data_IF_030021073376
#
_entry.id   IF_030021073376
#
_cell.length_a   1.000
_cell.length_b   1.000
_cell.length_c   1.000
_cell.angle_alpha   90.00
_cell.angle_beta   90.00
_cell.angle_gamma   90.00
#
_symmetry.space_group_name_H-M   'P 1'
#
loop_
_entity.id
_entity.type
_entity.pdbx_description
1 polymer ?
#
# COMPACT_ATOMS: atom_id res chain seq x y z
N UNK A 1 -34.51 -53.93 -56.15
CA UNK A 1 -33.19 -53.83 -55.62
C UNK A 1 -33.65 -52.29 -54.58
N UNK A 2 -33.79 -52.42 -53.46
CA UNK A 2 -34.46 -51.17 -52.45
C UNK A 2 -32.79 -50.77 -51.80
N UNK A 3 -32.78 -49.35 -51.85
CA UNK A 3 -31.81 -48.72 -51.23
C UNK A 3 -32.16 -49.01 -49.49
N UNK A 4 -31.78 -49.03 -48.64
CA UNK A 4 -31.78 -48.38 -47.03
C UNK A 4 -31.72 -47.67 -46.94
N UNK A 5 -32.34 -46.77 -46.22
CA UNK A 5 -31.84 -44.87 -45.61
C UNK A 5 -31.08 -45.03 -45.17
N UNK A 6 -29.66 -44.37 -44.81
CA UNK A 6 -28.44 -44.03 -43.72
C UNK A 6 -29.32 -43.59 -42.63
N UNK A 7 -29.04 -44.20 -41.31
CA UNK A 7 -28.98 -43.67 -40.10
C UNK A 7 -28.69 -42.13 -40.02
N UNK A 8 -28.43 -41.06 -39.95
CA UNK A 8 -28.11 -39.69 -39.30
C UNK A 8 -28.24 -39.81 -37.61
N UNK A 9 -26.88 -40.41 -37.50
CA UNK A 9 -26.36 -40.23 -35.46
C UNK A 9 -26.57 -38.59 -35.37
N UNK A 10 -27.93 -38.53 -34.24
CA UNK A 10 -28.17 -37.03 -34.01
C UNK A 10 -26.87 -37.14 -32.71
N UNK A 11 -25.70 -36.05 -33.03
CA UNK A 11 -24.98 -35.71 -32.01
C UNK A 11 -25.42 -34.89 -31.15
N UNK A 12 -25.71 -35.31 -29.61
CA UNK A 12 -26.18 -34.95 -28.42
C UNK A 12 -24.93 -34.01 -27.79
N UNK A 13 -24.47 -33.23 -29.03
CA UNK A 13 -24.18 -31.91 -28.24
C UNK A 13 -24.00 -30.84 -26.80
N UNK A 14 -25.62 -31.54 -26.25
CA UNK A 14 -25.83 -31.00 -24.90
C UNK A 14 -25.40 -31.34 -23.62
N UNK A 15 -24.86 -32.19 -23.98
CA UNK A 15 -24.14 -32.79 -22.39
C UNK A 15 -22.93 -32.44 -22.18
N UNK A 16 -22.07 -31.99 -23.20
CA UNK A 16 -20.65 -31.17 -23.13
C UNK A 16 -21.23 -30.08 -22.25
N UNK A 17 -21.83 -29.33 -22.50
CA UNK A 17 -22.07 -27.69 -22.48
C UNK A 17 -22.34 -27.56 -20.90
N UNK A 18 -23.07 -28.69 -20.01
CA UNK A 18 -23.52 -28.52 -18.60
C UNK A 18 -22.30 -28.67 -18.12
N UNK A 19 -21.22 -29.60 -18.50
CA UNK A 19 -19.85 -29.94 -17.43
C UNK A 19 -19.51 -28.52 -17.51
N UNK A 20 -19.08 -27.97 -18.72
CA UNK A 20 -18.07 -26.91 -19.07
C UNK A 20 -18.84 -25.40 -17.73
N UNK A 21 -20.22 -25.62 -18.00
CA UNK A 21 -20.43 -24.74 -17.10
C UNK A 21 -20.65 -24.89 -15.16
N UNK A 22 -20.32 -26.37 -15.29
CA UNK A 22 -20.03 -26.57 -13.87
C UNK A 22 -18.15 -26.17 -13.30
N UNK A 23 -17.46 -27.03 -14.21
CA UNK A 23 -16.31 -26.10 -13.86
C UNK A 23 -15.98 -25.41 -14.15
N UNK A 24 -16.83 -24.31 -14.70
CA UNK A 24 -16.35 -22.67 -14.85
C UNK A 24 -16.89 -21.84 -13.75
N UNK A 25 -18.32 -22.51 -13.23
CA UNK A 25 -19.19 -22.26 -11.73
C UNK A 25 -17.56 -22.52 -10.60
N UNK A 26 -17.39 -23.73 -10.68
CA UNK A 26 -15.97 -23.88 -9.70
C UNK A 26 -14.46 -22.86 -9.73
N UNK A 27 -14.18 -22.87 -10.61
CA UNK A 27 -13.01 -21.80 -11.25
C UNK A 27 -12.59 -20.48 -10.88
N UNK A 28 -14.18 -19.57 -11.40
CA UNK A 28 -14.70 -18.43 -11.25
C UNK A 28 -14.17 -17.95 -10.23
N UNK A 29 -14.66 -18.64 -8.80
CA UNK A 29 -14.87 -18.06 -7.64
C UNK A 29 -12.92 -17.83 -7.39
N UNK A 30 -12.22 -19.03 -7.39
CA UNK A 30 -10.52 -19.22 -7.28
C UNK A 30 -10.09 -17.91 -8.04
N UNK A 31 -10.31 -17.75 -9.31
CA UNK A 31 -9.83 -16.77 -10.36
C UNK A 31 -9.77 -15.33 -9.95
N UNK A 32 -11.07 -15.31 -9.34
CA UNK A 32 -11.86 -14.13 -8.59
C UNK A 32 -10.60 -13.27 -7.63
N UNK A 33 -10.91 -14.81 -6.45
CA UNK A 33 -10.10 -14.36 -4.79
C UNK A 33 -8.46 -14.15 -5.61
N UNK A 34 -7.88 -14.80 -6.49
CA UNK A 34 -7.18 -14.48 -6.31
C UNK A 34 -6.00 -13.46 -7.32
N UNK A 35 -7.13 -12.52 -7.85
CA UNK A 35 -7.33 -11.65 -8.26
C UNK A 35 -7.37 -10.08 -7.61
N UNK A 36 -8.73 -10.83 -6.89
CA UNK A 36 -8.02 -9.93 -5.47
C UNK A 36 -7.34 -9.87 -4.70
N UNK A 37 -6.10 -10.72 -4.59
CA UNK A 37 -5.76 -11.22 -3.51
C UNK A 37 -4.33 -10.13 -4.14
N UNK A 38 -3.99 -10.14 -5.26
CA UNK A 38 -2.79 -9.53 -6.21
C UNK A 38 -2.94 -8.45 -6.48
N UNK A 39 -4.28 -7.60 -6.45
CA UNK A 39 -4.58 -6.19 -6.63
C UNK A 39 -4.18 -5.76 -5.38
N UNK A 40 -4.62 -6.26 -3.74
CA UNK A 40 -4.33 -5.84 -2.39
C UNK A 40 -3.24 -5.74 -2.19
N UNK A 41 -2.07 -6.78 -2.95
CA UNK A 41 -0.62 -6.68 -2.26
C UNK A 41 -0.15 -5.74 -3.79
N UNK A 42 -0.56 -5.19 -5.05
CA UNK A 42 -0.43 -4.18 -5.64
C UNK A 42 -0.48 -2.82 -4.70
N UNK A 43 -1.43 -2.45 -4.29
CA UNK A 43 -1.73 -1.19 -3.33
C UNK A 43 -1.13 -0.89 -1.74
N UNK A 44 -1.01 -2.25 -1.39
CA UNK A 44 -0.09 -2.04 -0.33
C UNK A 44 1.33 -1.80 -0.42
N UNK A 45 1.65 -2.37 -1.51
CA UNK A 45 3.15 -2.20 -2.00
C UNK A 45 3.73 -0.62 -2.58
N UNK A 46 2.20 -0.14 -3.58
CA UNK A 46 2.09 1.21 -3.81
C UNK A 46 2.10 2.16 -2.66
N UNK A 47 1.31 1.73 -1.35
CA UNK A 47 1.46 2.16 -0.20
C UNK A 47 2.41 2.44 0.59
N UNK A 48 2.96 1.77 0.43
CA UNK A 48 4.42 1.37 1.64
C UNK A 48 5.56 2.11 0.54
N UNK A 49 5.75 2.32 -0.63
CA UNK A 49 6.78 2.99 -1.11
C UNK A 49 6.72 4.34 -1.41
N UNK A 50 5.19 4.59 -1.37
CA UNK A 50 5.00 6.04 -1.34
C UNK A 50 4.77 6.70 -0.13
N UNK A 51 4.96 6.28 1.04
CA UNK A 51 5.47 6.18 2.47
C UNK A 51 6.90 6.46 2.17
N UNK A 52 7.97 5.43 2.44
CA UNK A 52 9.28 4.80 2.06
C UNK A 52 10.00 6.58 1.09
N UNK A 53 9.07 6.75 -0.42
CA UNK A 53 9.96 8.20 -0.59
C UNK A 53 9.35 9.15 0.00
N UNK A 54 7.88 9.83 0.95
CA UNK A 54 8.22 10.93 1.61
C UNK A 54 8.75 10.88 2.63
N UNK A 55 9.35 9.58 3.67
CA UNK A 55 10.43 9.97 4.01
C UNK A 55 11.20 10.04 3.94
N UNK A 56 12.06 9.89 2.80
CA UNK A 56 13.20 10.25 2.13
C UNK A 56 13.12 11.94 1.92
N UNK A 57 12.29 12.40 1.26
CA UNK A 57 12.21 13.80 0.86
C UNK A 57 12.11 14.53 2.24
N UNK A 58 11.60 14.40 3.27
CA UNK A 58 11.64 14.54 4.96
C UNK A 58 12.96 14.75 5.57
N UNK A 59 13.47 13.47 5.39
CA UNK A 59 15.09 13.46 5.56
C UNK A 59 15.73 14.56 4.72
N UNK A 60 15.76 14.68 3.69
CA UNK A 60 16.28 15.97 2.80
C UNK A 60 16.14 16.79 3.07
N UNK A 61 15.15 16.98 3.55
CA UNK A 61 14.72 18.58 3.54
C UNK A 61 15.45 19.21 5.21
N UNK A 62 15.23 18.43 6.09
CA UNK A 62 15.30 18.40 7.18
C UNK A 62 17.31 18.74 7.30
N UNK A 63 17.64 17.66 6.88
CA UNK A 63 19.72 17.60 6.73
C UNK A 63 19.87 18.45 6.05
N UNK A 64 19.14 19.47 5.28
CA UNK A 64 19.68 21.03 5.17
C UNK A 64 19.37 21.81 5.48
N UNK A 65 18.59 21.76 6.63
CA UNK A 65 18.14 23.19 7.79
C UNK A 65 18.35 22.75 9.03
N UNK A 66 18.41 24.17 9.71
CA UNK A 66 18.89 24.15 10.93
C UNK A 66 17.64 23.92 11.81
N UNK A 67 18.15 22.69 12.68
CA UNK A 67 17.43 21.61 13.30
C UNK A 67 16.44 22.48 14.35
N UNK A 68 15.46 22.85 14.04
CA UNK A 68 14.54 23.52 14.74
C UNK A 68 12.94 22.95 15.02
N UNK A 69 12.21 23.25 16.11
CA UNK A 69 10.64 23.10 16.08
C UNK A 69 9.94 23.16 14.99
N UNK A 70 10.02 24.68 14.04
CA UNK A 70 9.60 24.91 13.25
C UNK A 70 9.80 24.26 11.87
N UNK A 71 11.35 23.93 11.74
CA UNK A 71 11.49 22.78 10.91
C UNK A 71 11.18 21.62 10.51
N UNK A 72 11.10 20.77 11.98
CA UNK A 72 10.15 19.54 12.05
C UNK A 72 8.96 19.43 11.95
N UNK A 73 8.05 20.66 12.15
CA UNK A 73 6.35 21.08 12.09
C UNK A 73 6.58 20.93 10.28
N UNK A 74 7.57 21.44 9.35
CA UNK A 74 7.39 21.73 7.79
C UNK A 74 7.77 20.27 7.54
N UNK A 75 8.55 19.74 7.93
CA UNK A 75 9.44 18.64 7.87
C UNK A 75 8.27 17.14 7.85
N UNK A 76 7.17 17.89 8.56
CA UNK A 76 5.95 16.60 9.21
C UNK A 76 4.98 16.69 8.25
N UNK A 77 4.89 18.27 8.29
CA UNK A 77 3.68 18.90 6.83
C UNK A 77 4.27 17.97 5.35
N UNK A 78 5.78 18.35 5.09
CA UNK A 78 5.79 17.82 4.16
C UNK A 78 6.15 16.15 3.45
N UNK A 79 6.15 15.12 4.56
CA UNK A 79 6.37 14.19 4.53
C UNK A 79 4.11 13.61 4.25
N UNK A 80 3.55 14.39 4.94
CA UNK A 80 2.27 14.30 4.97
C UNK A 80 1.47 14.74 3.67
N UNK A 81 1.79 15.40 2.83
CA UNK A 81 0.95 16.47 1.96
C UNK A 81 1.77 16.92 1.17
N UNK A 82 3.31 16.53 0.94
CA UNK A 82 3.81 17.22 0.19
C UNK A 82 4.12 18.46 0.07
N UNK A 83 3.67 19.36 1.22
CA UNK A 83 4.09 20.70 1.42
C UNK A 83 4.95 20.93 2.39
N UNK A 84 5.41 22.29 2.61
CA UNK A 84 6.15 22.65 4.03
C UNK A 84 5.17 23.61 4.50
N UNK A 85 3.67 23.66 3.75
CA UNK A 85 2.59 24.65 4.41
C UNK A 85 1.68 23.58 5.33
N UNK A 86 0.74 24.27 6.19
CA UNK A 86 -0.24 23.47 7.20
C UNK A 86 -0.95 22.86 5.73
N UNK A 87 -1.05 21.44 6.54
CA UNK A 87 -1.77 20.24 5.50
C UNK A 87 -3.36 20.87 5.52
N UNK A 88 -3.84 20.68 4.93
CA UNK A 88 -5.31 20.91 4.40
C UNK A 88 -5.95 19.67 5.07
N UNK A 89 -7.16 20.08 5.61
CA UNK A 89 -8.04 18.43 5.78
C UNK A 89 -8.03 17.68 4.92
N UNK A 90 -7.40 16.24 4.77
CA UNK A 90 -7.96 15.60 3.48
C UNK A 90 -6.53 15.29 1.75
N UNK A 91 -5.71 16.24 2.33
CA UNK A 91 -4.39 16.64 1.61
C UNK A 91 -3.25 15.10 1.64
N UNK A 92 -3.49 14.49 2.01
CA UNK A 92 -2.68 13.45 3.03
C UNK A 92 -2.11 12.76 1.74
N UNK A 93 -1.17 12.63 1.53
CA UNK A 93 -0.40 11.77 0.18
C UNK A 93 -0.84 10.66 0.35
N UNK A 94 -1.31 9.78 1.70
CA UNK A 94 -1.76 8.37 1.90
C UNK A 94 -2.94 8.70 2.73
N UNK A 95 -4.27 7.95 2.22
CA UNK A 95 -5.35 8.32 3.14
C UNK A 95 -5.06 7.93 4.79
N UNK A 96 -5.79 8.42 5.78
CA UNK A 96 -5.64 8.24 7.08
C UNK A 96 -4.17 8.42 7.93
N UNK A 97 -2.89 9.19 6.84
CA UNK A 97 -1.93 9.80 7.39
C UNK A 97 -1.78 10.78 7.73
N UNK A 98 -1.32 10.91 9.07
CA UNK A 98 -1.50 12.50 9.89
C UNK A 98 -0.04 12.73 10.66
N UNK A 99 0.35 14.27 10.37
CA UNK A 99 1.46 14.29 11.25
C UNK A 99 1.70 14.05 12.53
N UNK A 100 0.85 13.43 13.32
CA UNK A 100 1.30 12.69 14.41
C UNK A 100 2.36 11.20 14.49
N UNK A 101 1.66 10.31 13.06
CA UNK A 101 2.32 9.58 12.44
C UNK A 101 3.72 9.33 12.05
N UNK A 102 4.72 10.91 12.04
CA UNK A 102 5.66 11.45 11.76
C UNK A 102 6.53 11.42 12.63
N UNK A 103 7.52 10.50 12.87
CA UNK A 103 8.67 11.02 13.95
C UNK A 103 9.64 10.89 13.26
N UNK A 104 10.83 11.79 14.15
CA UNK A 104 11.43 12.46 14.02
C UNK A 104 12.89 12.57 14.75
N UNK A 105 14.00 11.76 14.88
CA UNK A 105 14.97 11.64 16.12
C UNK A 105 16.19 12.15 14.66
N UNK A 106 17.06 12.66 16.09
CA UNK A 106 18.36 12.76 16.00
C UNK A 106 19.50 12.08 16.55
N UNK A 107 20.20 12.45 15.66
CA UNK A 107 21.69 11.77 16.86
C UNK A 107 23.10 12.89 16.52
N UNK A 108 24.08 13.04 17.35
CA UNK A 108 24.96 13.97 17.80
C UNK A 108 24.65 14.86 18.92
N UNK A 109 25.45 15.40 19.95
CA UNK A 109 25.99 16.08 20.81
C UNK A 109 24.90 17.86 20.52
N UNK A 110 25.11 18.46 19.35
CA UNK A 110 24.61 19.37 18.90
C UNK A 110 22.85 19.13 18.53
N UNK A 111 22.55 19.91 19.54
CA UNK A 111 21.41 19.77 18.96
C UNK A 111 20.48 20.94 17.78
N UNK A 112 21.35 21.78 17.47
CA UNK A 112 21.11 22.79 15.87
C UNK A 112 21.55 21.78 14.89
N UNK A 113 22.55 21.67 14.71
CA UNK A 113 23.41 20.76 14.03
C UNK A 113 23.91 19.19 14.37
N UNK A 114 22.80 18.44 14.83
CA UNK A 114 22.82 17.12 14.92
C UNK A 114 24.06 16.21 13.84
N UNK A 115 24.35 15.02 13.98
CA UNK A 115 25.64 14.41 13.40
C UNK A 115 24.27 13.41 11.69
N UNK A 116 23.21 13.31 12.48
CA UNK A 116 22.03 12.36 11.62
C UNK A 116 20.68 12.92 11.68
N UNK A 117 19.47 12.78 11.59
CA UNK A 117 18.44 12.95 11.39
C UNK A 117 18.06 11.29 10.71
N UNK A 118 16.74 11.45 11.56
CA UNK A 118 16.11 10.48 11.10
C UNK A 118 14.80 10.28 11.08
N UNK A 119 13.83 10.47 10.24
CA UNK A 119 12.45 10.65 9.74
C UNK A 119 12.14 8.79 9.50
N UNK A 120 10.81 8.83 10.18
CA UNK A 120 10.14 7.48 10.40
C UNK A 120 8.49 7.54 10.52
N UNK A 121 7.43 6.74 9.93
CA UNK A 121 6.38 6.82 9.85
C UNK A 121 6.20 5.96 11.02
N UNK A 122 5.62 6.08 12.35
CA UNK A 122 4.82 5.18 13.73
C UNK A 122 3.61 5.21 13.11
N UNK A 123 3.13 4.16 13.87
CA UNK A 123 1.68 3.93 14.42
C UNK A 123 0.88 3.80 12.87
N UNK A 124 1.10 3.89 11.64
CA UNK A 124 0.44 4.20 10.48
C UNK A 124 0.02 2.50 10.05
N UNK A 125 -1.47 2.41 9.80
CA UNK A 125 -1.74 0.80 9.73
C UNK A 125 -2.65 1.18 8.08
N UNK A 126 -2.28 0.02 7.62
CA UNK A 126 -2.43 0.00 6.20
C UNK A 126 -3.95 -1.12 6.45
N UNK A 127 -4.93 -0.09 5.94
CA UNK A 127 -6.25 -1.05 5.91
C UNK A 127 -6.48 -1.81 4.31
N UNK A 128 -7.04 -2.95 3.94
CA UNK A 128 -7.23 -3.20 2.66
C UNK A 128 -8.65 -2.79 2.31
N UNK A 129 -8.64 -2.59 1.04
CA UNK A 129 -10.17 -2.68 0.49
C UNK A 129 -11.20 -3.68 0.54
N UNK A 130 -10.77 -4.83 0.62
CA UNK A 130 -11.08 -5.47 0.43
C UNK A 130 -11.30 -6.60 1.57
N UNK A 131 -12.33 -6.79 2.56
CA UNK A 131 -12.44 -7.71 3.33
C UNK A 131 -12.28 -9.29 3.58
N UNK A 132 -11.63 -9.74 3.06
CA UNK A 132 -11.05 -11.40 3.41
C UNK A 132 -11.86 -11.95 4.40
N UNK A 133 -11.59 -11.25 5.89
CA UNK A 133 -12.08 -11.73 6.91
C UNK A 133 -13.24 -12.93 6.61
N UNK A 134 -14.46 -12.03 6.25
CA UNK A 134 -15.36 -13.07 5.72
C UNK A 134 -15.26 -14.57 5.16
N UNK A 135 -14.38 -14.70 4.18
CA UNK A 135 -14.12 -15.86 3.72
C UNK A 135 -13.04 -17.08 4.75
N UNK A 136 -12.57 -16.09 5.33
CA UNK A 136 -11.19 -17.12 6.06
C UNK A 136 -11.71 -17.09 7.40
N UNK A 137 -12.70 -17.17 7.90
CA UNK A 137 -13.41 -17.69 9.57
C UNK A 137 -12.49 -16.60 10.52
N UNK A 138 -12.28 -15.18 10.59
CA UNK A 138 -11.97 -14.33 11.14
C UNK A 138 -10.78 -14.28 11.57
N UNK A 139 -9.58 -14.75 10.71
CA UNK A 139 -8.63 -14.29 10.63
C UNK A 139 -8.24 -12.56 9.79
N UNK A 140 -8.34 -11.57 10.81
CA UNK A 140 -8.47 -10.40 10.44
C UNK A 140 -6.69 -9.97 9.79
N UNK A 141 -6.75 -9.90 8.49
CA UNK A 141 -6.16 -9.41 7.60
C UNK A 141 -5.73 -7.82 7.39
N UNK A 142 -6.68 -6.82 8.78
CA UNK A 142 -7.09 -5.42 8.52
C UNK A 142 -6.42 -4.61 8.53
N UNK A 143 -4.68 -4.97 9.46
CA UNK A 143 -3.82 -4.07 10.17
C UNK A 143 -2.84 -4.43 10.12
N UNK A 144 -2.44 -4.10 8.79
CA UNK A 144 -1.05 -4.09 8.82
C UNK A 144 0.08 -3.05 8.81
N UNK A 145 0.48 -2.99 9.79
CA UNK A 145 1.77 -2.11 10.42
C UNK A 145 2.42 -1.71 9.30
N UNK A 146 2.68 -0.04 9.21
CA UNK A 146 3.68 0.54 7.89
C UNK A 146 4.65 1.18 8.41
N UNK A 147 5.85 0.99 8.94
CA UNK A 147 6.97 1.55 9.18
C UNK A 147 7.95 2.06 8.98
N UNK A 148 7.65 2.52 7.60
CA UNK A 148 8.84 3.22 6.58
C UNK A 148 9.96 3.66 7.65
N UNK A 149 11.63 3.94 7.45
CA UNK A 149 12.38 4.89 8.37
C UNK A 149 13.42 5.52 7.11
N UNK A 150 14.08 6.66 7.36
CA UNK A 150 15.33 7.48 6.81
C UNK A 150 15.95 8.07 7.36
N UNK A 151 17.35 7.36 7.02
CA UNK A 151 18.22 8.24 7.82
C UNK A 151 18.85 9.08 6.68
N UNK A 152 18.96 10.43 7.26
CA UNK A 152 20.47 10.63 6.73
C UNK A 152 21.41 11.44 7.11
N UNK A 153 22.52 11.65 6.60
CA UNK A 153 23.48 12.30 7.25
C UNK A 153 23.10 14.03 7.25
N UNK A 154 23.55 14.98 8.47
CA UNK A 154 23.30 16.17 8.28
C UNK A 154 24.05 17.28 7.94
N UNK A 155 24.07 17.71 6.60
CA UNK A 155 24.59 18.40 6.02
C UNK A 155 24.97 19.26 6.02
N UNK A 156 24.99 20.57 6.77
CA UNK A 156 24.92 21.55 7.46
C UNK A 156 26.29 21.25 8.88
N UNK A 157 27.74 21.96 8.18
CA UNK A 157 28.58 21.95 9.43
C UNK A 157 28.95 23.18 10.08
N UNK A 158 29.26 23.32 11.18
CA UNK A 158 29.18 24.15 12.07
C UNK A 158 30.67 24.91 12.08
#
# INVERSE_FOLDING_TARGET
>A
MMRKPAKRGRYTTHAESGTQLVELAIVLPVLLALLVAVAEFGLYFYTYTTLGKATRVGARFLSAQVYTDGQKTKTRNLVVCGSTSTCASGSAIVKNLTTANVTITRTGANVYFPETVTVQITGYTYRPIFDLSRFTGGASWQNVAVSPSTTMRYMLEN
#
